data_IF_044399808102
#
_entry.id   IF_044399808102
#
_cell.length_a   1.000
_cell.length_b   1.000
_cell.length_c   1.000
_cell.angle_alpha   90.00
_cell.angle_beta   90.00
_cell.angle_gamma   90.00
#
_symmetry.space_group_name_H-M   'P 1'
#
loop_
_entity.id
_entity.type
_entity.pdbx_description
1 polymer ?
#
# COMPACT_ATOMS: atom_id res chain seq x y z
N UNK A 1 9.97 -7.34 8.15
CA UNK A 1 11.02 -6.61 8.60
C UNK A 1 11.32 -5.34 9.26
N UNK A 2 11.13 -4.42 9.83
CA UNK A 2 11.48 -2.80 10.47
C UNK A 2 13.31 -2.68 10.63
N UNK A 3 13.49 -2.06 9.59
CA UNK A 3 15.16 -1.31 9.64
C UNK A 3 15.03 0.06 10.54
N UNK A 4 15.54 -0.10 11.84
CA UNK A 4 15.46 1.55 12.26
C UNK A 4 17.14 1.85 12.59
N UNK A 5 17.88 0.94 12.66
CA UNK A 5 19.41 1.43 12.49
C UNK A 5 20.04 1.03 11.10
N UNK A 6 20.53 1.63 10.43
CA UNK A 6 21.54 1.35 8.69
C UNK A 6 22.37 0.39 9.01
N UNK A 7 23.33 0.21 10.88
CA UNK A 7 24.48 -0.15 10.88
C UNK A 7 24.42 -1.68 10.97
N UNK A 8 23.42 -2.46 11.40
CA UNK A 8 23.06 -3.65 10.90
C UNK A 8 22.74 -3.99 9.60
N UNK A 9 22.18 -3.03 8.65
CA UNK A 9 21.96 -3.69 7.45
C UNK A 9 22.73 -4.69 6.88
N UNK A 10 23.55 -5.19 6.81
CA UNK A 10 24.85 -5.69 5.97
C UNK A 10 24.51 -7.41 7.19
N UNK A 11 24.14 -7.77 8.51
CA UNK A 11 23.47 -8.82 8.80
C UNK A 11 22.13 -9.50 7.80
N UNK A 12 21.63 -8.62 7.77
CA UNK A 12 20.41 -8.91 7.04
C UNK A 12 20.97 -9.75 5.97
N UNK A 13 21.67 -9.56 4.77
CA UNK A 13 22.30 -9.89 3.90
C UNK A 13 22.21 -11.82 4.38
N UNK A 14 22.45 -12.25 5.27
CA UNK A 14 22.07 -13.66 5.38
C UNK A 14 21.00 -14.37 5.48
N UNK A 15 19.75 -13.72 5.69
CA UNK A 15 18.21 -14.24 5.75
C UNK A 15 17.96 -13.88 4.16
N UNK A 16 18.64 -13.13 3.36
CA UNK A 16 18.12 -12.63 2.11
C UNK A 16 17.20 -13.10 1.49
N UNK A 17 16.78 -14.65 1.76
CA UNK A 17 16.16 -15.71 1.33
C UNK A 17 14.69 -15.83 2.17
N UNK A 18 14.46 -15.13 2.98
CA UNK A 18 13.31 -14.85 3.90
C UNK A 18 12.64 -13.41 3.96
N UNK A 19 13.19 -12.66 3.12
CA UNK A 19 12.45 -11.93 2.28
C UNK A 19 11.85 -11.12 1.39
N UNK A 20 10.79 -11.46 1.18
CA UNK A 20 9.98 -11.28 0.00
C UNK A 20 9.94 -9.47 -0.60
N UNK A 21 9.33 -8.96 -1.76
CA UNK A 21 9.49 -8.12 -2.02
C UNK A 21 8.57 -6.96 -1.18
N UNK A 22 8.74 -6.10 -1.09
CA UNK A 22 7.75 -5.14 -0.12
C UNK A 22 7.95 -5.66 1.17
N UNK A 23 8.46 -6.25 1.92
CA UNK A 23 8.42 -6.59 3.61
C UNK A 23 9.63 -6.32 4.00
N UNK A 24 9.95 -5.40 3.79
CA UNK A 24 11.29 -4.66 4.39
C UNK A 24 10.80 -3.17 4.51
N UNK A 25 11.13 -2.85 5.55
CA UNK A 25 11.01 -1.22 6.15
C UNK A 25 11.85 -0.34 6.54
N UNK A 26 12.24 0.49 6.35
CA UNK A 26 13.33 1.22 6.97
C UNK A 26 12.90 2.73 7.44
N UNK A 27 13.02 3.23 8.16
CA UNK A 27 12.63 4.65 8.53
C UNK A 27 13.29 5.45 7.38
N UNK A 28 12.06 6.65 6.89
CA UNK A 28 12.03 7.55 5.91
C UNK A 28 13.56 8.45 6.08
N UNK A 29 13.72 8.58 7.25
CA UNK A 29 15.40 9.85 7.37
C UNK A 29 16.48 8.68 7.48
N UNK A 30 16.59 7.37 7.71
CA UNK A 30 17.69 7.05 7.61
C UNK A 30 18.86 7.08 6.87
N UNK A 31 20.00 7.30 6.90
CA UNK A 31 20.61 7.75 5.72
C UNK A 31 21.67 6.40 5.88
N UNK A 32 21.99 5.82 4.58
CA UNK A 32 22.85 4.57 4.48
C UNK A 32 23.73 5.24 3.64
N UNK A 33 25.01 4.59 3.93
CA UNK A 33 26.18 5.14 2.91
C UNK A 33 26.91 4.40 2.58
N UNK A 34 26.60 3.12 2.47
CA UNK A 34 26.73 1.67 1.87
C UNK A 34 26.06 1.28 0.98
N UNK A 35 26.63 1.40 -0.38
CA UNK A 35 26.15 1.05 -1.73
C UNK A 35 25.98 -0.21 -1.80
N UNK A 36 26.62 -1.41 -1.18
CA UNK A 36 25.70 -3.04 -0.90
C UNK A 36 24.61 -2.98 -0.57
N UNK A 37 24.58 -2.13 0.60
CA UNK A 37 23.14 -2.00 1.73
C UNK A 37 22.32 -1.20 0.46
N UNK A 38 22.17 -0.36 0.09
CA UNK A 38 21.41 0.51 -0.55
C UNK A 38 20.61 -0.86 -1.61
N UNK A 39 21.94 -1.05 -2.57
CA UNK A 39 21.71 -1.93 -3.74
C UNK A 39 20.95 -3.62 -3.31
N UNK A 40 20.95 -3.94 -1.96
CA UNK A 40 20.05 -4.90 -1.38
C UNK A 40 19.00 -4.49 -1.21
N UNK A 41 18.52 -3.15 -0.72
CA UNK A 41 17.34 -2.42 -0.38
C UNK A 41 16.40 -2.65 -1.27
N UNK A 42 17.21 -2.04 -2.72
CA UNK A 42 16.21 -1.68 -3.86
C UNK A 42 15.82 -2.94 -4.28
N UNK A 43 16.77 -3.93 -4.27
CA UNK A 43 16.11 -5.35 -4.96
C UNK A 43 15.54 -6.20 -4.08
N UNK A 44 15.19 -5.67 -2.71
CA UNK A 44 14.07 -6.37 -2.19
C UNK A 44 12.74 -5.39 -2.15
N UNK A 45 12.54 -4.24 -2.83
CA UNK A 45 11.61 -3.30 -2.75
C UNK A 45 11.38 -2.86 -1.48
N UNK A 46 12.30 -2.21 -0.82
CA UNK A 46 12.44 -2.06 0.79
C UNK A 46 11.42 -0.72 0.67
N UNK A 47 10.34 -0.22 1.34
CA UNK A 47 10.02 0.80 1.71
C UNK A 47 10.40 1.56 2.92
N UNK A 48 10.52 2.98 2.49
CA UNK A 48 10.99 3.93 3.50
C UNK A 48 9.29 4.70 3.69
N UNK A 49 9.21 4.50 5.52
CA UNK A 49 8.34 4.93 5.77
C UNK A 49 8.85 5.41 7.31
N UNK A 50 8.03 6.43 7.77
CA UNK A 50 7.84 7.30 9.11
C UNK A 50 7.51 6.28 10.17
N UNK A 51 8.74 6.38 11.20
CA UNK A 51 8.27 5.73 12.81
C UNK A 51 8.47 6.31 13.49
N UNK A 52 7.77 7.74 12.96
CA UNK A 52 7.19 9.08 14.83
C UNK A 52 5.94 8.56 15.00
N UNK A 53 5.29 7.89 14.27
CA UNK A 53 4.08 7.33 15.12
C UNK A 53 3.71 5.87 15.21
N UNK A 54 4.59 4.54 16.29
CA UNK A 54 5.01 3.45 16.57
C UNK A 54 3.26 2.39 16.21
N UNK A 55 2.38 3.20 16.94
CA UNK A 55 0.94 2.74 16.90
C UNK A 55 0.44 3.08 15.56
N UNK A 56 0.41 3.84 14.73
CA UNK A 56 0.36 4.14 13.55
C UNK A 56 0.55 3.24 12.69
N UNK A 57 1.95 3.13 12.64
CA UNK A 57 2.84 1.87 11.83
C UNK A 57 2.07 0.55 12.25
N UNK A 58 2.13 0.69 13.27
CA UNK A 58 1.70 -1.60 13.89
C UNK A 58 0.16 -1.64 13.34
N UNK A 59 -0.74 -0.46 13.11
CA UNK A 59 -1.49 -0.32 12.43
C UNK A 59 -2.04 -0.31 11.42
N UNK A 60 -1.13 0.13 10.41
CA UNK A 60 -1.21 0.49 8.97
C UNK A 60 -0.67 -1.32 8.74
N UNK A 61 0.51 -1.91 9.25
CA UNK A 61 0.88 -3.37 8.81
C UNK A 61 0.39 -4.23 8.80
N UNK A 62 -0.59 -4.18 10.36
CA UNK A 62 -1.49 -5.15 10.58
C UNK A 62 -2.72 -5.75 9.52
N UNK A 63 -3.06 -4.44 9.06
CA UNK A 63 -4.06 -4.29 7.84
C UNK A 63 -3.88 -4.53 6.12
N UNK A 64 -2.02 -4.13 5.79
CA UNK A 64 -1.85 -4.17 4.84
C UNK A 64 -0.64 -5.21 4.33
N UNK A 65 -0.24 -6.21 5.40
CA UNK A 65 0.51 -7.30 5.35
C UNK A 65 -0.23 -8.80 5.34
N UNK A 66 -0.70 -8.87 3.78
CA UNK A 66 -2.18 -9.98 4.00
C UNK A 66 -1.53 -10.50 2.30
N UNK A 67 -1.28 -11.56 1.84
CA UNK A 67 -0.63 -12.42 1.23
C UNK A 67 -1.46 -12.27 -0.78
N UNK A 68 -2.48 -11.62 -0.43
CA UNK A 68 -3.45 -11.46 -1.81
C UNK A 68 -4.41 -10.39 -1.50
N UNK A 69 -4.36 -9.68 -2.74
CA UNK A 69 -5.38 -8.49 -2.86
C UNK A 69 -7.41 -9.51 -3.36
N UNK A 70 -8.06 -8.33 -2.60
CA UNK A 70 -8.99 -8.28 -3.24
C UNK A 70 -9.67 -7.34 -3.53
N UNK A 71 -10.62 -7.29 -4.79
CA UNK A 71 -11.00 -6.14 -5.20
C UNK A 71 -12.47 -6.18 -5.83
N UNK A 72 -13.63 -5.72 -6.18
CA UNK A 72 -14.66 -5.83 -6.62
C UNK A 72 -15.75 -4.14 -7.18
N UNK A 73 -16.03 -4.48 -7.88
CA UNK A 73 -16.77 -2.53 -8.17
C UNK A 73 -17.78 -3.25 -8.04
N UNK A 74 -18.87 -1.56 -7.42
CA UNK A 74 -20.13 -2.18 -7.45
C UNK A 74 -20.60 -1.27 -8.90
N UNK A 75 -21.55 -1.93 -9.55
CA UNK A 75 -21.29 -1.26 -10.64
C UNK A 75 -22.98 -0.58 -10.66
N UNK A 76 -22.91 0.61 -11.42
CA UNK A 76 -24.31 1.44 -11.27
C UNK A 76 -25.78 0.77 -11.50
N UNK A 77 -26.17 -0.34 -11.69
CA UNK A 77 -27.55 -1.34 -11.36
C UNK A 77 -27.30 -1.00 -9.94
N UNK A 78 -26.69 -1.27 -9.06
CA UNK A 78 -26.49 -1.11 -7.81
C UNK A 78 -26.88 0.09 -7.12
N UNK A 79 -26.80 1.12 -7.50
CA UNK A 79 -27.00 2.30 -7.21
C UNK A 79 -28.53 2.82 -6.99
N UNK A 80 -29.12 3.26 -6.17
CA UNK A 80 -30.85 3.85 -6.10
C UNK A 80 -30.46 5.01 -6.18
N UNK A 81 -31.17 5.80 -7.22
CA UNK A 81 -31.79 7.21 -7.04
C UNK A 81 -32.92 8.04 -6.26
N UNK A 82 -32.86 9.07 -5.45
CA UNK A 82 -33.26 9.34 -5.02
C UNK A 82 -34.85 9.32 -5.44
N UNK A 83 -35.92 8.94 -5.51
CA UNK A 83 -37.46 8.79 -6.10
C UNK A 83 -37.79 10.55 -6.21
N UNK A 84 -37.50 11.70 -5.88
CA UNK A 84 -37.89 12.94 -5.90
C UNK A 84 -37.15 12.90 -6.55
N UNK A 85 -35.87 12.72 -7.20
CA UNK A 85 -35.17 13.48 -8.24
C UNK A 85 -35.85 13.80 -9.58
N UNK A 86 -35.88 14.88 -10.11
CA UNK A 86 -36.44 15.95 -10.91
C UNK A 86 -35.81 16.07 -12.67
N UNK A 87 -34.38 15.26 -12.12
CA UNK A 87 -33.39 15.87 -13.52
C UNK A 87 -33.57 14.63 -14.56
N UNK A 88 -33.10 14.23 -15.21
CA UNK A 88 -32.82 12.92 -16.77
C UNK A 88 -32.03 12.14 -15.77
N UNK A 89 -32.70 10.82 -16.05
CA UNK A 89 -31.78 9.85 -15.60
C UNK A 89 -31.11 8.75 -16.92
N UNK A 90 -29.81 8.55 -17.27
CA UNK A 90 -29.79 7.90 -18.60
C UNK A 90 -28.32 6.73 -18.03
N UNK A 91 -28.93 5.52 -18.39
CA UNK A 91 -27.71 4.36 -17.85
C UNK A 91 -27.27 4.15 -19.29
N UNK A 92 -25.70 4.09 -19.42
CA UNK A 92 -25.11 3.61 -20.85
C UNK A 92 -24.97 2.65 -20.10
N UNK A 93 -25.20 1.10 -20.96
CA UNK A 93 -25.08 -0.35 -20.37
C UNK A 93 -24.75 -0.52 -19.02
N UNK A 94 -23.89 -1.37 -18.59
CA UNK A 94 -23.61 -1.43 -17.11
C UNK A 94 -22.80 -0.79 -16.10
N UNK A 95 -21.87 -0.08 -17.38
CA UNK A 95 -20.82 0.92 -16.17
C UNK A 95 -20.66 2.39 -16.18
N UNK A 96 -22.16 2.87 -16.61
CA UNK A 96 -22.33 4.29 -16.60
C UNK A 96 -23.51 4.70 -16.23
N UNK A 97 -24.40 5.76 -15.14
CA UNK A 97 -25.76 6.58 -15.18
C UNK A 97 -25.01 7.75 -15.15
N UNK A 98 -25.69 8.48 -16.10
CA UNK A 98 -25.86 9.97 -16.05
C UNK A 98 -27.10 10.57 -15.44
N UNK A 99 -26.75 11.96 -14.53
CA UNK A 99 -27.66 12.14 -13.65
C UNK A 99 -27.51 13.95 -14.58
N UNK A 100 -28.93 14.34 -15.12
CA UNK A 100 -28.67 15.68 -15.76
C UNK A 100 -29.72 16.44 -14.95
N UNK A 101 -29.40 17.40 -14.35
CA UNK A 101 -31.06 18.74 -13.96
C UNK A 101 -30.69 20.12 -13.43
#
# INVERSE_FOLDING_TARGET
VLIEDGQYSRDLFSYVKYFEPYTLFYNQNLQINDREVVDFLKKRCAQAIDFLSPQQLINDLSKSLFGGGYGDKLFPPTIQVNPNFTGAISYQGLDYVSLEG
#
